data_IF_051711389320
#
_entry.id   IF_051711389320
#
_cell.length_a   1.000
_cell.length_b   1.000
_cell.length_c   1.000
_cell.angle_alpha   90.00
_cell.angle_beta   90.00
_cell.angle_gamma   90.00
#
_symmetry.space_group_name_H-M   'P 1'
#
loop_
_entity.id
_entity.type
_entity.pdbx_description
1 polymer ?
#
# COMPACT_ATOMS: atom_id res chain seq x y z
N UNK A 1 16.24 -40.38 -7.10
CA UNK A 1 15.59 -39.35 -7.54
C UNK A 1 16.57 -38.37 -8.43
N UNK A 2 16.21 -37.83 -9.71
CA UNK A 2 16.72 -37.35 -10.75
C UNK A 2 16.97 -36.36 -10.24
N UNK A 3 18.40 -35.53 -10.30
CA UNK A 3 18.43 -34.29 -10.37
C UNK A 3 18.63 -33.47 -11.76
N UNK A 4 16.98 -32.75 -11.87
CA UNK A 4 17.10 -31.98 -13.41
C UNK A 4 18.32 -30.68 -13.14
N UNK A 5 19.55 -30.75 -13.95
CA UNK A 5 20.38 -29.54 -14.24
C UNK A 5 19.47 -29.21 -15.40
N UNK A 6 18.85 -27.62 -15.09
CA UNK A 6 18.53 -26.70 -16.46
C UNK A 6 19.56 -25.95 -16.73
N UNK A 7 20.94 -26.72 -17.57
CA UNK A 7 21.59 -25.51 -18.40
C UNK A 7 20.58 -24.71 -19.48
N UNK A 8 21.34 -23.56 -19.13
CA UNK A 8 20.57 -22.41 -20.11
C UNK A 8 21.66 -21.76 -20.85
N UNK A 9 22.38 -22.38 -21.98
CA UNK A 9 22.63 -21.12 -22.97
C UNK A 9 22.11 -20.35 -23.46
N UNK A 10 22.46 -18.73 -24.14
CA UNK A 10 22.37 -18.38 -24.84
C UNK A 10 22.01 -18.74 -26.19
N UNK A 11 21.65 -18.89 -26.89
CA UNK A 11 21.51 -19.61 -28.31
C UNK A 11 19.92 -19.63 -28.88
N UNK A 12 19.56 -19.34 -30.17
CA UNK A 12 18.32 -19.38 -30.43
C UNK A 12 17.07 -19.21 -29.55
N UNK A 13 16.59 -17.85 -29.94
CA UNK A 13 15.23 -16.86 -29.29
C UNK A 13 14.32 -16.82 -30.79
N UNK A 14 13.85 -17.84 -30.72
CA UNK A 14 12.77 -18.30 -32.01
C UNK A 14 12.09 -16.81 -31.43
N UNK A 15 11.08 -16.04 -32.66
CA UNK A 15 10.59 -15.16 -32.34
C UNK A 15 9.93 -14.71 -31.12
N UNK A 16 10.05 -14.19 -30.42
CA UNK A 16 8.92 -13.27 -29.72
C UNK A 16 7.60 -13.36 -29.95
N UNK A 17 6.32 -14.00 -28.98
CA UNK A 17 5.52 -13.61 -29.42
C UNK A 17 4.83 -12.73 -29.13
N UNK A 18 5.36 -12.18 -27.85
CA UNK A 18 5.40 -10.10 -27.79
C UNK A 18 6.22 -9.61 -28.85
N UNK A 19 5.54 -9.21 -29.80
CA UNK A 19 6.26 -8.43 -30.60
C UNK A 19 6.29 -6.97 -30.18
N UNK A 20 7.55 -6.10 -31.08
CA UNK A 20 7.73 -5.00 -30.93
C UNK A 20 6.60 -4.14 -31.68
N UNK A 21 6.05 -3.57 -30.89
CA UNK A 21 4.22 -2.30 -31.04
C UNK A 21 4.86 -0.93 -31.61
N UNK A 22 4.08 -0.52 -33.11
CA UNK A 22 4.74 0.55 -33.65
C UNK A 22 3.46 1.74 -32.68
N UNK A 23 2.55 1.93 -32.19
CA UNK A 23 2.26 2.39 -31.49
C UNK A 23 1.51 2.04 -30.14
N UNK A 24 1.04 3.16 -28.92
CA UNK A 24 0.13 2.71 -28.06
C UNK A 24 -1.12 2.17 -28.30
N UNK A 25 -1.54 2.28 -28.87
CA UNK A 25 -3.10 1.96 -29.19
C UNK A 25 -3.04 0.53 -29.74
N UNK A 26 -2.13 -0.11 -30.53
CA UNK A 26 -1.39 -1.39 -30.53
C UNK A 26 -1.31 -2.39 -29.72
N UNK A 27 -0.27 -1.74 -29.02
CA UNK A 27 -0.08 -2.42 -27.38
C UNK A 27 -1.45 -2.69 -26.72
N UNK A 28 -2.20 -1.38 -26.70
CA UNK A 28 -3.93 -1.62 -26.01
C UNK A 28 -4.69 -2.51 -26.36
N UNK A 29 -4.47 -2.61 -27.54
CA UNK A 29 -5.38 -3.88 -28.53
C UNK A 29 -4.97 -5.18 -28.69
N UNK A 30 -3.21 -5.06 -28.73
CA UNK A 30 -3.40 -6.36 -28.08
C UNK A 30 -3.13 -7.24 -26.80
N UNK A 31 -2.91 -6.47 -25.78
CA UNK A 31 -3.12 -6.61 -24.52
C UNK A 31 -4.90 -6.77 -24.21
N UNK A 32 -5.75 -6.26 -25.06
CA UNK A 32 -6.87 -6.73 -24.44
C UNK A 32 -7.24 -8.04 -25.23
N UNK A 33 -6.61 -8.43 -26.41
CA UNK A 33 -7.25 -9.27 -27.00
C UNK A 33 -6.54 -10.55 -26.68
N UNK A 34 -5.28 -10.62 -26.07
CA UNK A 34 -4.49 -12.12 -25.44
C UNK A 34 -4.87 -11.78 -24.32
N UNK A 35 -4.48 -13.22 -23.83
CA UNK A 35 -4.50 -13.57 -22.70
C UNK A 35 -3.12 -13.37 -22.11
N UNK A 36 -2.48 -12.52 -21.03
CA UNK A 36 -1.53 -12.79 -20.13
C UNK A 36 -0.59 -14.13 -20.03
N UNK A 37 -1.58 -15.25 -19.81
CA UNK A 37 -1.03 -16.30 -19.39
C UNK A 37 -0.12 -17.00 -20.67
N UNK A 38 -0.62 -16.56 -22.14
CA UNK A 38 -0.21 -17.27 -23.34
C UNK A 38 1.54 -17.11 -23.35
N UNK A 39 1.72 -16.20 -22.53
CA UNK A 39 3.36 -15.27 -22.92
C UNK A 39 4.08 -15.62 -21.57
N UNK A 40 3.94 -16.82 -20.52
CA UNK A 40 4.62 -16.88 -19.13
C UNK A 40 5.49 -17.57 -19.02
N UNK A 41 6.41 -18.22 -20.59
CA UNK A 41 7.09 -18.42 -21.12
C UNK A 41 8.21 -17.76 -21.23
N UNK A 42 7.94 -15.94 -21.61
CA UNK A 42 8.37 -15.24 -22.16
C UNK A 42 8.85 -13.71 -20.29
N UNK A 43 7.75 -13.98 -20.05
CA UNK A 43 7.78 -13.39 -18.44
C UNK A 43 9.62 -13.53 -17.14
N UNK A 44 9.96 -13.06 -17.10
CA UNK A 44 11.24 -13.22 -15.70
C UNK A 44 10.28 -12.77 -14.55
N UNK A 45 10.42 -13.75 -13.98
CA UNK A 45 9.99 -14.13 -12.32
C UNK A 45 11.10 -12.78 -11.97
N UNK A 46 9.95 -11.68 -11.01
CA UNK A 46 10.71 -10.77 -10.28
C UNK A 46 10.85 -11.08 -8.98
N UNK A 47 11.79 -11.33 -8.40
CA UNK A 47 12.15 -11.45 -7.10
C UNK A 47 12.13 -10.61 -5.84
N UNK A 48 12.40 -9.74 -6.36
CA UNK A 48 12.25 -8.48 -5.12
C UNK A 48 11.01 -7.49 -5.30
N UNK A 49 9.85 -7.92 -5.24
CA UNK A 49 8.98 -7.31 -4.92
C UNK A 49 8.95 -6.99 -3.45
N UNK A 50 8.99 -5.57 -3.45
CA UNK A 50 8.85 -4.51 -2.87
C UNK A 50 7.70 -3.58 -2.58
N UNK A 51 6.29 -4.39 -1.42
CA UNK A 51 5.48 -3.60 -1.16
C UNK A 51 5.85 -2.27 -0.61
N UNK A 52 6.01 -0.91 -1.23
CA UNK A 52 6.14 0.25 -0.26
C UNK A 52 4.76 0.39 0.27
N UNK A 53 4.67 0.14 1.56
CA UNK A 53 3.49 0.70 2.02
C UNK A 53 3.53 2.15 2.23
N UNK A 54 2.73 2.97 1.61
CA UNK A 54 2.46 4.16 1.09
C UNK A 54 2.46 5.12 2.11
N UNK A 55 1.75 5.02 3.49
CA UNK A 55 1.57 5.13 4.65
C UNK A 55 2.48 4.91 5.67
N UNK A 56 3.31 5.83 6.35
CA UNK A 56 4.48 5.72 7.42
C UNK A 56 4.21 4.65 8.23
N UNK A 57 4.86 4.39 9.30
CA UNK A 57 4.86 3.40 10.01
C UNK A 57 3.50 3.01 11.22
N UNK A 58 2.79 2.07 10.99
CA UNK A 58 1.22 2.22 11.70
C UNK A 58 1.41 2.57 13.04
N UNK A 59 0.15 3.34 13.56
CA UNK A 59 -0.38 4.51 14.90
C UNK A 59 -0.74 2.80 15.09
N UNK A 60 0.28 3.12 16.40
CA UNK A 60 -0.41 2.43 17.86
C UNK A 60 -1.71 3.29 18.33
N UNK A 61 -3.01 2.01 18.43
CA UNK A 61 -4.18 2.46 18.99
C UNK A 61 -3.85 2.11 20.74
N UNK A 62 -4.67 3.20 21.10
CA UNK A 62 -5.04 2.55 22.62
C UNK A 62 -6.21 3.05 22.60
N UNK A 63 -6.87 1.94 23.70
CA UNK A 63 -8.55 2.23 24.16
C UNK A 63 -8.81 2.58 25.40
N UNK A 64 -9.26 3.98 25.71
CA UNK A 64 -9.76 4.55 26.78
C UNK A 64 -11.37 4.53 27.26
N UNK A 65 -11.01 3.69 28.70
CA UNK A 65 -12.84 3.82 28.38
C UNK A 65 -13.23 5.22 29.94
N UNK A 66 -14.85 5.32 29.05
CA UNK A 66 -15.01 6.83 29.38
C UNK A 66 -16.56 6.31 30.08
N UNK A 67 -17.18 7.68 31.08
CA UNK A 67 -18.30 7.42 31.39
C UNK A 67 -19.32 7.54 29.60
N UNK A 68 -20.79 7.02 29.89
CA UNK A 68 -21.32 7.13 28.94
C UNK A 68 -21.65 8.90 28.60
N UNK A 69 -21.94 9.56 29.30
CA UNK A 69 -22.07 11.46 29.53
C UNK A 69 -21.07 11.97 29.16
N UNK A 70 -19.29 11.44 29.63
CA UNK A 70 -18.59 11.80 28.67
C UNK A 70 -18.28 11.63 27.24
N UNK A 71 -18.30 10.50 26.94
CA UNK A 71 -18.42 10.13 25.66
C UNK A 71 -19.58 11.02 24.74
N UNK A 72 -20.79 10.96 25.13
CA UNK A 72 -21.68 12.29 24.33
C UNK A 72 -21.59 13.65 24.19
N UNK A 73 -20.81 13.74 25.48
CA UNK A 73 -20.22 15.31 25.25
C UNK A 73 -19.13 15.08 24.07
N UNK A 74 -18.44 14.55 24.33
CA UNK A 74 -17.11 14.74 23.49
C UNK A 74 -17.67 14.54 21.73
N UNK A 75 -18.30 13.80 22.14
CA UNK A 75 -19.14 13.63 20.39
C UNK A 75 -19.59 15.15 19.77
N UNK A 76 -20.68 15.76 21.09
CA UNK A 76 -21.40 16.74 20.27
C UNK A 76 -20.45 18.00 20.32
N UNK A 77 -18.81 17.75 20.96
CA UNK A 77 -18.00 19.09 20.78
C UNK A 77 -17.46 18.81 19.64
N UNK A 78 -17.42 17.68 19.29
CA UNK A 78 -16.66 16.85 18.16
C UNK A 78 -17.19 17.50 16.48
N UNK A 79 -18.50 17.25 16.56
CA UNK A 79 -19.11 17.57 15.97
C UNK A 79 -19.43 19.31 15.37
N UNK A 80 -19.78 19.56 16.49
CA UNK A 80 -19.72 21.21 16.26
C UNK A 80 -18.49 22.01 15.46
N UNK A 81 -16.95 20.98 15.63
CA UNK A 81 -16.06 21.25 15.26
C UNK A 81 -16.03 20.89 13.89
N UNK A 82 -16.84 19.84 13.07
CA UNK A 82 -16.69 19.19 11.95
C UNK A 82 -15.80 18.30 11.29
N UNK A 83 -15.38 17.37 13.02
CA UNK A 83 -13.97 16.71 13.00
C UNK A 83 -14.79 15.17 13.71
N UNK A 84 -14.54 13.87 13.94
CA UNK A 84 -14.83 12.78 14.38
C UNK A 84 -14.09 13.18 15.84
N UNK A 85 -14.81 12.34 16.71
CA UNK A 85 -14.77 12.23 18.36
C UNK A 85 -12.88 12.03 18.70
N UNK A 86 -12.74 10.89 17.62
CA UNK A 86 -11.23 10.09 18.01
C UNK A 86 -10.24 11.49 17.07
N UNK A 87 -10.57 12.00 16.34
CA UNK A 87 -9.45 13.09 16.25
C UNK A 87 -9.79 14.59 17.06
N UNK A 88 -10.67 14.59 17.88
CA UNK A 88 -10.68 15.43 18.95
C UNK A 88 -10.05 15.45 19.45
N UNK A 89 -10.07 13.76 20.68
CA UNK A 89 -9.22 13.26 21.62
C UNK A 89 -7.99 13.07 21.06
N UNK A 90 -7.27 13.18 19.66
CA UNK A 90 -5.98 12.55 19.35
C UNK A 90 -5.29 14.13 19.77
N UNK A 91 -6.17 15.37 19.21
CA UNK A 91 -5.36 16.75 18.94
C UNK A 91 -5.05 17.10 20.49
N UNK A 92 -6.14 16.89 21.42
CA UNK A 92 -6.23 17.11 22.73
C UNK A 92 -5.08 16.35 23.56
N UNK A 93 -4.73 14.95 23.26
CA UNK A 93 -3.46 14.79 23.83
C UNK A 93 -2.02 15.08 23.33
N UNK A 94 -2.26 15.19 21.94
CA UNK A 94 -0.62 15.73 21.53
C UNK A 94 -0.56 17.27 21.53
N UNK A 95 -1.24 18.19 21.90
CA UNK A 95 -1.47 19.66 22.62
C UNK A 95 -1.14 19.29 23.81
N UNK A 96 -1.69 18.28 24.86
CA UNK A 96 -1.81 17.81 25.93
C UNK A 96 0.21 17.99 26.18
N UNK A 97 0.50 17.09 25.26
CA UNK A 97 1.73 16.91 25.78
C UNK A 97 2.88 17.92 25.31
N UNK A 98 2.81 18.70 24.25
CA UNK A 98 3.31 19.46 23.81
C UNK A 98 3.09 20.63 25.13
N UNK A 99 2.45 21.01 25.52
CA UNK A 99 2.51 21.62 26.60
C UNK A 99 3.66 21.12 27.90
N UNK A 100 3.61 20.07 28.32
CA UNK A 100 4.16 19.55 29.19
C UNK A 100 5.66 19.40 28.87
N UNK A 101 5.73 19.25 27.15
CA UNK A 101 7.49 19.24 27.14
C UNK A 101 7.98 20.26 27.08
N UNK A 102 7.45 21.77 27.14
CA UNK A 102 7.93 23.08 27.27
C UNK A 102 8.28 23.10 28.36
N UNK A 103 7.96 23.13 30.01
CA UNK A 103 8.78 23.40 31.21
C UNK A 103 10.04 22.85 31.76
N UNK A 104 10.81 21.70 30.71
CA UNK A 104 11.94 21.32 31.18
C UNK A 104 13.40 21.59 29.83
N UNK A 105 13.83 22.97 30.23
CA UNK A 105 14.90 23.51 29.32
C UNK A 105 15.04 24.60 30.49
#
# INVERSE_FOLDING_TARGET
MAKVERNTSPKDRAKSQISTFRSVEEEAEFWDTHSTTEFEDEFEEVRDVRFVVTRGRPKKAITVRLPEEALADLAREAQQKGIGPSTLVRMWILEHLRRGHGKTA
#
